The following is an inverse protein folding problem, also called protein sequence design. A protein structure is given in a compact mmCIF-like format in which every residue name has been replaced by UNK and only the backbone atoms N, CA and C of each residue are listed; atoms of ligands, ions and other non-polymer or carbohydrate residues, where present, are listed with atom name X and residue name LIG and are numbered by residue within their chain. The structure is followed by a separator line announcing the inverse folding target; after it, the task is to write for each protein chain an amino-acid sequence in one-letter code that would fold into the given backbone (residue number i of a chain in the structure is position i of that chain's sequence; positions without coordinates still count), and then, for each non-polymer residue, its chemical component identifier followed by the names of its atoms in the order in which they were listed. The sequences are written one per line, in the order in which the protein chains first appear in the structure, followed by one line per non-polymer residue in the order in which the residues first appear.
data_IF_864127027057
#
_entry.id   IF_864127027057
#
_cell.length_a   1.000
_cell.length_b   1.000
_cell.length_c   1.000
_cell.angle_alpha   90.00
_cell.angle_beta   90.00
_cell.angle_gamma   90.00
#
_symmetry.space_group_name_H-M   'P 1'
#
loop_
_entity.id
_entity.type
_entity.pdbx_description
1 polymer ?
#
# COMPACT_ATOMS: atom_id res chain seq x y z
N UNK A 1 10.99 -26.91 -35.99
CA UNK A 1 10.17 -27.79 -34.41
C UNK A 1 8.90 -27.39 -34.43
N UNK A 2 8.37 -28.77 -34.63
CA UNK A 2 6.36 -28.83 -34.59
C UNK A 2 6.46 -28.24 -32.74
N UNK A 3 5.40 -27.05 -32.93
CA UNK A 3 4.90 -26.71 -31.26
C UNK A 3 3.93 -27.30 -30.77
N UNK A 4 4.13 -27.84 -29.84
CA UNK A 4 3.55 -28.55 -29.10
C UNK A 4 1.94 -28.15 -28.70
N UNK A 5 0.98 -29.35 -28.90
CA UNK A 5 -0.24 -28.95 -29.40
C UNK A 5 -1.19 -29.14 -27.70
N UNK A 6 -0.57 -28.75 -26.38
CA UNK A 6 -0.95 -28.63 -25.26
C UNK A 6 -0.25 -27.56 -24.12
N UNK A 7 -0.48 -26.45 -25.14
CA UNK A 7 -0.32 -25.04 -23.91
C UNK A 7 -2.08 -25.01 -23.40
N UNK A 8 -2.51 -25.44 -22.23
CA UNK A 8 -3.72 -25.31 -21.42
C UNK A 8 -3.41 -23.62 -21.35
N UNK A 9 -4.14 -22.87 -22.40
CA UNK A 9 -4.56 -21.59 -21.92
C UNK A 9 -5.42 -21.48 -21.00
N UNK A 10 -5.36 -21.31 -20.03
CA UNK A 10 -5.57 -21.53 -18.50
C UNK A 10 -6.67 -19.80 -18.99
N UNK A 11 -7.75 -19.77 -19.55
CA UNK A 11 -8.34 -18.65 -19.78
C UNK A 11 -9.20 -18.25 -18.43
N UNK A 12 -8.24 -17.36 -17.29
CA UNK A 12 -8.30 -17.05 -15.96
C UNK A 12 -9.73 -15.90 -16.44
N UNK A 13 -11.67 -16.42 -16.08
CA UNK A 13 -12.68 -15.88 -16.42
C UNK A 13 -12.38 -14.38 -15.48
N UNK A 14 -11.71 -14.18 -14.48
CA UNK A 14 -11.06 -12.99 -13.87
C UNK A 14 -10.15 -12.27 -14.06
N UNK A 15 -9.45 -12.50 -15.49
CA UNK A 15 -8.52 -11.91 -15.63
C UNK A 15 -8.75 -10.39 -16.03
N UNK A 16 -7.94 -9.43 -15.60
CA UNK A 16 -8.42 -7.87 -15.57
C UNK A 16 -8.64 -7.60 -17.31
N UNK A 17 -9.93 -7.05 -17.33
CA UNK A 17 -9.88 -6.62 -19.17
C UNK A 17 -9.08 -5.78 -19.03
N UNK A 18 -8.07 -6.40 -20.59
CA UNK A 18 -6.94 -5.45 -21.25
C UNK A 18 -7.31 -4.03 -21.24
N UNK A 19 -8.68 -3.89 -21.34
CA UNK A 19 -9.54 -2.38 -21.88
C UNK A 19 -9.50 -1.50 -20.47
N UNK A 20 -9.32 -1.75 -19.25
CA UNK A 20 -9.85 -0.93 -18.14
C UNK A 20 -9.13 0.49 -18.32
N UNK A 21 -9.60 1.57 -18.07
CA UNK A 21 -8.82 2.97 -17.91
C UNK A 21 -7.99 2.65 -16.65
N UNK A 22 -6.42 3.50 -16.86
CA UNK A 22 -5.12 3.72 -16.26
C UNK A 22 -5.60 4.36 -15.25
N UNK A 23 -5.39 4.16 -13.89
CA UNK A 23 -5.48 5.33 -12.82
C UNK A 23 -4.68 6.31 -12.57
N UNK A 24 -3.73 5.36 -12.50
CA UNK A 24 -1.74 5.98 -11.93
C UNK A 24 -1.11 5.56 -12.95
N UNK A 25 -0.37 6.49 -13.29
CA UNK A 25 0.92 5.57 -14.26
C UNK A 25 1.92 5.33 -13.31
N UNK A 26 2.87 4.59 -13.23
CA UNK A 26 4.49 4.38 -12.83
C UNK A 26 5.08 5.33 -12.11
N UNK A 27 5.37 6.24 -13.21
CA UNK A 27 5.60 7.85 -13.17
C UNK A 27 4.88 8.66 -12.14
N UNK A 28 4.24 8.83 -12.18
CA UNK A 28 3.18 9.16 -10.92
C UNK A 28 3.50 9.12 -9.80
N UNK A 29 3.20 7.45 -9.79
CA UNK A 29 3.33 7.16 -8.37
C UNK A 29 4.69 6.92 -7.75
N UNK A 30 5.82 6.67 -8.58
CA UNK A 30 7.12 7.13 -8.14
C UNK A 30 7.34 8.34 -7.71
N UNK A 31 7.47 9.40 -8.47
CA UNK A 31 7.61 10.40 -8.07
C UNK A 31 6.81 10.94 -6.38
N UNK A 32 5.35 10.92 -7.05
CA UNK A 32 4.52 11.23 -5.33
C UNK A 32 5.10 10.56 -4.35
N UNK A 33 5.42 9.05 -4.07
CA UNK A 33 5.70 8.62 -3.11
C UNK A 33 7.56 8.67 -2.71
N UNK A 34 7.92 9.13 -3.92
CA UNK A 34 9.53 9.47 -3.71
C UNK A 34 9.37 11.30 -3.17
N UNK A 35 8.69 12.21 -2.97
CA UNK A 35 8.27 13.67 -2.20
C UNK A 35 7.90 13.24 -1.07
N UNK A 36 6.41 12.54 -0.58
CA UNK A 36 5.94 12.43 0.45
C UNK A 36 7.19 11.42 1.30
N UNK A 37 8.04 10.46 0.80
CA UNK A 37 9.00 10.26 1.79
C UNK A 37 10.35 11.42 2.24
N UNK A 38 10.43 12.15 1.01
CA UNK A 38 11.25 12.90 1.25
C UNK A 38 11.09 13.93 2.09
N UNK A 39 9.45 14.65 2.38
CA UNK A 39 8.49 15.36 2.97
C UNK A 39 8.74 14.23 4.53
N UNK A 40 8.63 13.49 4.68
CA UNK A 40 8.83 12.35 6.01
C UNK A 40 10.22 12.44 6.47
N UNK A 41 11.03 12.13 5.67
CA UNK A 41 12.51 11.84 6.04
C UNK A 41 13.07 14.03 6.38
N UNK A 42 12.84 14.37 5.95
CA UNK A 42 12.97 15.65 5.90
C UNK A 42 12.10 16.27 7.53
N UNK A 43 10.80 15.40 8.09
CA UNK A 43 10.21 15.57 9.14
C UNK A 43 10.94 15.20 10.32
N UNK A 44 11.31 13.69 9.74
CA UNK A 44 12.45 12.91 11.15
C UNK A 44 13.61 13.47 11.31
N UNK A 45 14.25 13.53 9.88
CA UNK A 45 15.98 14.53 10.66
C UNK A 45 15.21 15.75 11.22
N UNK A 46 14.58 16.86 10.83
CA UNK A 46 14.52 17.56 11.91
C UNK A 46 14.45 17.32 13.74
N UNK A 47 13.27 17.17 13.48
CA UNK A 47 12.63 16.11 15.26
C UNK A 47 14.15 15.78 15.64
N UNK A 48 14.90 14.60 14.98
CA UNK A 48 16.30 13.94 15.36
C UNK A 48 17.15 14.79 15.92
N UNK A 49 17.17 15.79 15.22
CA UNK A 49 18.46 17.08 15.23
C UNK A 49 17.90 18.31 16.31
N UNK A 50 17.10 18.00 16.36
CA UNK A 50 16.49 18.75 17.70
C UNK A 50 16.59 17.86 19.20
N UNK A 51 16.51 16.94 19.03
CA UNK A 51 16.51 15.70 20.05
C UNK A 51 18.06 15.23 20.16
N UNK A 52 19.38 16.21 19.52
CA UNK A 52 20.33 15.69 19.51
C UNK A 52 21.16 14.62 18.43
N UNK A 53 21.43 14.97 17.55
CA UNK A 53 22.29 13.98 16.59
C UNK A 53 23.44 13.77 16.29
N UNK A 54 24.33 14.11 17.78
CA UNK A 54 25.78 13.49 18.13
C UNK A 54 26.48 12.76 18.56
N UNK A 55 27.49 12.70 18.66
CA UNK A 55 28.11 11.53 19.80
C UNK A 55 28.90 12.17 20.62
N UNK A 56 28.44 11.99 21.93
CA UNK A 56 28.83 12.26 23.33
C UNK A 56 29.86 11.54 23.61
N UNK A 57 30.16 12.56 24.71
CA UNK A 57 31.41 11.31 25.65
C UNK A 57 30.86 10.26 26.29
N UNK A 58 29.68 10.15 26.60
CA UNK A 58 28.96 9.15 27.18
C UNK A 58 28.34 7.82 25.90
N UNK A 59 28.65 8.25 25.03
CA UNK A 59 27.64 7.49 23.49
C UNK A 59 27.05 8.23 22.89
N UNK A 60 26.11 7.77 21.48
CA UNK A 60 25.64 8.79 20.41
C UNK A 60 24.17 8.76 21.70
N UNK A 61 23.91 10.21 21.01
CA UNK A 61 22.43 10.64 21.41
C UNK A 61 21.34 9.58 20.98
N UNK A 62 20.27 10.07 21.43
CA UNK A 62 19.29 9.52 21.19
C UNK A 62 18.49 9.89 19.69
N UNK A 63 18.89 11.09 18.93
CA UNK A 63 18.85 11.60 17.84
C UNK A 63 19.40 10.96 17.21
N UNK A 64 21.08 10.52 17.18
CA UNK A 64 21.77 10.27 16.94
C UNK A 64 21.51 9.13 15.31
N UNK A 65 21.10 8.18 15.34
CA UNK A 65 20.85 6.89 14.61
C UNK A 65 19.67 7.10 13.79
N UNK A 66 18.96 7.73 14.53
CA UNK A 66 17.11 7.99 13.67
C UNK A 66 17.36 9.27 12.41
N UNK A 67 18.65 10.45 12.84
CA UNK A 67 18.77 11.23 12.48
C UNK A 67 19.67 10.86 10.79
N UNK A 68 20.67 9.37 10.55
CA UNK A 68 21.47 8.99 9.55
C UNK A 68 21.11 8.51 8.73
N UNK A 69 19.76 7.71 9.64
CA UNK A 69 18.58 7.32 8.93
C UNK A 69 17.81 8.08 8.02
N UNK A 70 17.48 9.03 8.65
CA UNK A 70 16.53 9.89 7.82
C UNK A 70 17.29 10.73 6.55
N UNK A 71 18.15 10.71 6.41
CA UNK A 71 18.90 11.30 5.45
C UNK A 71 19.57 10.54 4.58
N UNK A 72 19.95 8.76 4.42
CA UNK A 72 19.93 7.71 3.83
C UNK A 72 18.55 7.80 3.23
N UNK A 73 17.52 8.00 3.56
CA UNK A 73 16.26 7.87 3.16
C UNK A 73 15.95 9.24 1.99
N UNK A 74 16.38 10.38 2.54
CA UNK A 74 16.42 11.09 2.16
C UNK A 74 17.40 11.14 0.49
N UNK A 75 18.39 11.13 0.62
CA UNK A 75 19.13 10.90 -0.22
C UNK A 75 18.90 9.62 -1.62
N UNK A 76 18.06 8.49 -1.00
CA UNK A 76 17.91 7.53 -1.40
C UNK A 76 16.51 8.12 -2.19
N UNK A 77 15.46 9.03 -2.01
CA UNK A 77 14.52 9.64 -2.68
C UNK A 77 14.45 10.48 -3.56
N UNK A 78 15.92 11.38 -2.95
CA UNK A 78 16.58 12.77 -4.03
C UNK A 78 17.10 11.76 -5.43
N UNK A 79 17.99 9.99 -5.14
CA UNK A 79 18.20 9.55 -6.14
C UNK A 79 16.84 9.06 -6.57
N UNK A 80 16.17 8.42 -6.43
CA UNK A 80 14.82 8.12 -7.23
C UNK A 80 14.27 9.35 -8.40
N UNK A 81 13.87 10.63 -7.57
CA UNK A 81 13.18 11.60 -8.22
C UNK A 81 14.17 12.05 -9.28
N UNK A 82 15.81 11.82 -9.18
CA UNK A 82 16.74 12.24 -10.34
C UNK A 82 16.66 11.36 -11.29
N UNK A 83 16.67 9.74 -11.10
CA UNK A 83 16.15 9.11 -12.15
C UNK A 83 14.66 8.87 -13.20
N UNK A 84 13.64 9.52 -12.50
CA UNK A 84 12.58 9.64 -13.29
C UNK A 84 12.63 11.12 -14.05
N UNK A 85 13.55 11.87 -13.32
CA UNK A 85 13.77 13.22 -14.16
C UNK A 85 14.76 12.91 -15.41
N UNK A 86 15.62 11.95 -15.34
CA UNK A 86 16.30 11.93 -16.65
C UNK A 86 16.05 11.17 -17.47
N UNK A 87 14.52 10.07 -17.41
CA UNK A 87 13.73 8.98 -17.76
C UNK A 87 12.73 9.70 -18.40
N UNK A 88 12.81 10.96 -18.24
CA UNK A 88 11.04 11.68 -18.62
C UNK A 88 11.00 11.57 -20.14
N UNK A 89 11.72 10.86 -21.04
CA UNK A 89 11.59 10.65 -22.66
C UNK A 89 10.88 9.40 -23.08
N UNK A 90 10.79 8.14 -21.98
CA UNK A 90 10.21 7.34 -22.30
C UNK A 90 8.42 7.26 -21.63
N UNK A 91 7.69 6.37 -22.84
CA UNK A 91 6.46 6.23 -22.04
C UNK A 91 6.82 5.90 -20.62
N UNK A 92 5.55 6.23 -19.91
CA UNK A 92 5.20 5.92 -18.79
C UNK A 92 4.24 4.81 -18.80
N UNK A 93 4.61 3.47 -18.08
CA UNK A 93 3.91 2.28 -18.17
C UNK A 93 2.62 2.52 -17.46
N UNK A 94 1.51 1.83 -17.00
CA UNK A 94 0.08 1.78 -16.70
C UNK A 94 0.75 1.05 -15.05
N UNK A 95 0.60 1.96 -13.68
CA UNK A 95 0.77 1.19 -12.74
C UNK A 95 -0.15 -0.02 -11.85
N UNK A 96 -1.73 0.69 -12.27
CA UNK A 96 -3.13 0.31 -11.62
C UNK A 96 -3.90 0.80 -12.51
N UNK A 97 -5.08 -0.43 -13.24
CA UNK A 97 -6.15 -0.11 -13.97
C UNK A 97 -7.38 -0.09 -12.72
N UNK A 98 -8.43 1.10 -13.20
CA UNK A 98 -9.70 0.85 -12.12
C UNK A 98 -9.95 -0.01 -11.51
N UNK A 99 -10.45 -1.19 -12.23
CA UNK A 99 -10.62 -3.08 -11.63
C UNK A 99 -9.88 -3.23 -10.84
N UNK A 100 -8.42 -3.31 -10.92
CA UNK A 100 -7.22 -3.86 -10.21
C UNK A 100 -7.97 -2.94 -8.28
N UNK A 101 -7.71 -1.96 -8.81
CA UNK A 101 -8.03 -1.02 -7.71
C UNK A 101 -9.41 -0.97 -7.04
N UNK A 102 -10.30 -1.47 -7.57
CA UNK A 102 -11.59 -1.98 -7.21
C UNK A 102 -11.57 -3.05 -6.42
N UNK A 103 -11.07 -4.13 -6.83
CA UNK A 103 -10.12 -5.45 -5.96
C UNK A 103 -9.73 -5.15 -5.01
N UNK A 104 -8.71 -4.13 -4.83
CA UNK A 104 -7.44 -4.37 -3.64
C UNK A 104 -8.46 -3.26 -3.05
N UNK A 105 -9.47 -2.00 -3.12
CA UNK A 105 -10.52 -1.53 -2.38
C UNK A 105 -11.64 -2.35 -1.34
N UNK A 106 -12.18 -3.21 -2.13
CA UNK A 106 -13.12 -4.74 -1.84
C UNK A 106 -12.53 -5.42 -0.73
N UNK A 107 -11.08 -5.66 -0.26
CA UNK A 107 -10.60 -6.35 0.90
C UNK A 107 -9.81 -5.07 1.66
N UNK A 108 -9.35 -4.03 1.03
CA UNK A 108 -8.89 -2.58 2.17
C UNK A 108 -9.71 -2.14 2.78
N UNK A 109 -10.99 -1.66 2.28
CA UNK A 109 -12.34 -0.66 2.79
C UNK A 109 -12.78 -1.41 4.30
N UNK A 110 -13.18 -2.88 3.98
CA UNK A 110 -13.54 -3.56 5.29
C UNK A 110 -12.35 -3.76 6.54
N UNK A 111 -11.16 -4.06 6.06
CA UNK A 111 -10.03 -3.84 7.23
C UNK A 111 -9.99 -3.14 7.85
N UNK A 112 -9.82 -1.75 6.87
CA UNK A 112 -9.66 -0.46 7.68
C UNK A 112 -10.85 -0.06 8.72
N UNK A 113 -12.14 -0.60 8.44
CA UNK A 113 -13.33 -0.44 9.28
C UNK A 113 -13.12 -0.81 10.15
N UNK A 114 -12.89 -2.38 10.14
CA UNK A 114 -12.31 -2.89 11.12
C UNK A 114 -11.28 -2.13 12.33
N UNK A 115 -10.75 -2.24 11.94
CA UNK A 115 -9.20 -1.19 12.62
C UNK A 115 -9.80 -0.65 13.28
N UNK A 116 -10.87 0.69 12.80
CA UNK A 116 -11.30 1.83 13.20
C UNK A 116 -12.47 1.47 14.41
N UNK A 117 -13.43 0.15 13.78
CA UNK A 117 -14.32 -0.38 15.03
C UNK A 117 -13.73 -0.87 16.35
N UNK A 118 -12.30 -2.01 16.08
CA UNK A 118 -11.75 -1.92 16.87
C UNK A 118 -11.23 -1.19 18.25
N UNK A 119 -11.39 0.44 17.72
CA UNK A 119 -10.92 1.04 19.06
C UNK A 119 -12.16 1.23 19.78
N UNK A 120 -13.39 1.42 19.32
CA UNK A 120 -14.69 1.47 19.99
C UNK A 120 -15.22 0.51 20.72
N UNK A 121 -15.60 -0.55 19.85
CA UNK A 121 -16.20 -1.81 20.26
C UNK A 121 -15.35 -3.03 20.79
N UNK A 122 -14.14 -3.09 20.72
CA UNK A 122 -13.38 -4.22 21.05
C UNK A 122 -12.99 -4.94 20.35
N UNK A 123 -12.25 -5.60 19.78
CA UNK A 123 -11.91 -7.06 19.09
C UNK A 123 -12.48 -7.83 18.66
N UNK A 124 -13.50 -8.95 19.86
CA UNK A 124 -14.65 -9.77 19.62
C UNK A 124 -15.78 -9.18 18.69
N UNK A 125 -16.43 -7.99 18.74
CA UNK A 125 -17.31 -7.19 18.43
C UNK A 125 -17.23 -6.75 17.21
N UNK A 126 -15.70 -6.30 16.65
CA UNK A 126 -15.12 -5.69 15.24
C UNK A 126 -15.42 -6.88 14.48
N UNK A 127 -14.90 -7.71 14.85
CA UNK A 127 -14.54 -9.46 13.97
C UNK A 127 -15.52 -9.63 13.82
N UNK A 128 -17.06 -9.78 14.57
CA UNK A 128 -17.75 -10.05 14.38
C UNK A 128 -18.74 -9.57 12.91
N UNK A 129 -18.51 -8.12 13.22
CA UNK A 129 -18.97 -7.34 12.56
C UNK A 129 -18.00 -7.10 10.63
N UNK A 130 -17.05 -7.44 11.01
CA UNK A 130 -16.03 -7.73 9.88
C UNK A 130 -16.50 -9.24 9.19
N UNK A 131 -16.99 -10.34 9.78
CA UNK A 131 -17.23 -11.25 9.14
C UNK A 131 -17.97 -11.34 8.61
N UNK A 132 -19.41 -10.70 9.43
CA UNK A 132 -21.06 -10.66 8.97
C UNK A 132 -20.77 -10.06 7.33
N UNK A 133 -19.98 -8.14 7.32
CA UNK A 133 -19.98 -7.60 6.31
C UNK A 133 -19.37 -7.90 5.01
N UNK A 134 -18.13 -9.01 5.61
CA UNK A 134 -16.98 -8.94 4.12
C UNK A 134 -18.28 -10.55 3.56
N UNK A 135 -19.02 -11.64 4.24
CA UNK A 135 -20.13 -12.50 3.94
C UNK A 135 -20.92 -11.65 2.99
N UNK A 136 -22.12 -10.57 3.39
CA UNK A 136 -22.90 -9.88 2.71
C UNK A 136 -22.30 -9.44 1.59
N UNK A 137 -21.03 -8.74 1.93
CA UNK A 137 -20.46 -7.46 0.71
C UNK A 137 -19.91 -8.29 -0.48
N UNK A 138 -18.96 -8.90 0.11
CA UNK A 138 -17.76 -10.05 -1.02
C UNK A 138 -18.90 -11.45 -1.25
N UNK A 139 -19.25 -12.01 -0.76
CA UNK A 139 -19.85 -13.16 -0.25
C UNK A 139 -21.00 -13.18 -1.23
N UNK A 140 -21.90 -12.14 -1.16
CA UNK A 140 -23.13 -11.76 -1.66
C UNK A 140 -23.96 -12.64 -1.18
N UNK A 141 -24.04 -13.38 0.05
CA UNK A 141 -24.79 -14.28 0.88
C UNK A 141 -25.88 -13.14 1.70
N UNK A 142 -26.95 -13.56 1.75
CA UNK A 142 -28.33 -13.13 2.67
C UNK A 142 -27.65 -12.58 4.12
N UNK A 143 -27.77 -11.39 3.97
CA UNK A 143 -27.67 -11.20 5.50
C UNK A 143 -28.01 -12.02 6.72
N UNK A 144 -29.54 -12.40 6.89
CA UNK A 144 -29.25 -13.10 7.96
C UNK A 144 -28.74 -14.93 7.87
N UNK A 145 -28.12 -15.56 6.71
CA UNK A 145 -27.08 -16.57 6.79
C UNK A 145 -25.69 -16.08 7.29
N UNK A 146 -25.39 -14.57 6.90
CA UNK A 146 -24.41 -14.35 7.93
C UNK A 146 -24.14 -13.65 9.24
N UNK A 147 -25.18 -13.49 9.71
CA UNK A 147 -25.31 -13.36 11.15
C UNK A 147 -25.30 -14.72 11.42
N UNK A 148 -25.69 -15.82 11.22
CA UNK A 148 -25.83 -16.81 12.16
C UNK A 148 -24.74 -18.04 11.95
N UNK A 149 -23.92 -17.63 10.68
CA UNK A 149 -22.54 -17.65 10.56
C UNK A 149 -21.62 -17.37 11.26
N UNK A 150 -21.71 -16.08 11.53
CA UNK A 150 -20.86 -15.24 12.38
C UNK A 150 -20.84 -15.40 14.04
N UNK A 151 -22.10 -15.71 14.37
CA UNK A 151 -22.60 -15.68 15.81
C UNK A 151 -21.94 -17.41 16.00
N UNK A 152 -22.06 -18.34 15.12
CA UNK A 152 -21.98 -19.82 15.65
C UNK A 152 -20.91 -19.98 15.60
#
# INVERSE_FOLDING_TARGET
MPKSGDEIVVEDPTAPAGDSPAVASTRAVDVTVSLLLLALAGLLAFDNWRTGMGWDATGPQAGYFPFYLSAILAGACLWGLGKEFLARRQASGTFVTREQLRRVLQVFVPTLLFCLFTQWLGLYVASFLLIAGFMVLVGRIAAWKSLLTAFL
#
